data_IF_006463049812
#
_entry.id   IF_006463049812
#
_cell.length_a   1.000
_cell.length_b   1.000
_cell.length_c   1.000
_cell.angle_alpha   90.00
_cell.angle_beta   90.00
_cell.angle_gamma   90.00
#
_symmetry.space_group_name_H-M   'P 1'
#
loop_
_entity.id
_entity.type
_entity.pdbx_description
1 polymer ?
#
# COMPACT_ATOMS: atom_id res chain seq x y z
N UNK A 1 -21.96 -21.37 -12.71
CA UNK A 1 -21.02 -20.72 -11.29
C UNK A 1 -21.33 -20.95 -10.05
N UNK A 2 -21.09 -21.58 -8.96
CA UNK A 2 -21.46 -21.86 -7.81
C UNK A 2 -21.99 -20.35 -6.95
N UNK A 3 -23.03 -20.01 -5.96
CA UNK A 3 -23.41 -19.09 -5.88
C UNK A 3 -22.71 -18.93 -4.74
N UNK A 4 -22.27 -17.69 -4.39
CA UNK A 4 -21.51 -16.73 -3.00
C UNK A 4 -22.41 -16.16 -2.30
N UNK A 5 -22.89 -16.46 -1.08
CA UNK A 5 -23.90 -15.18 -0.60
C UNK A 5 -22.92 -14.48 0.33
N UNK A 6 -22.60 -13.28 -0.09
CA UNK A 6 -21.41 -12.21 0.49
C UNK A 6 -21.95 -11.54 1.19
N UNK A 7 -21.21 -10.98 2.70
CA UNK A 7 -21.70 -10.65 2.93
C UNK A 7 -20.69 -9.09 3.69
N UNK A 8 -20.81 -7.70 4.13
CA UNK A 8 -19.46 -7.15 4.26
C UNK A 8 -20.05 -6.48 5.94
N UNK A 9 -19.11 -6.41 6.71
CA UNK A 9 -19.28 -5.62 8.13
C UNK A 9 -17.31 -4.27 8.13
N UNK A 10 -18.10 -3.33 8.90
CA UNK A 10 -16.36 -2.79 9.54
C UNK A 10 -15.69 -2.31 8.76
N UNK A 11 -15.95 -2.40 7.47
CA UNK A 11 -14.64 -2.46 6.24
C UNK A 11 -15.08 -1.29 5.74
N UNK A 12 -13.70 -0.71 4.69
CA UNK A 12 -14.51 0.34 3.75
C UNK A 12 -14.53 -0.12 2.26
N UNK A 13 -15.17 0.93 1.67
CA UNK A 13 -15.81 0.69 0.42
C UNK A 13 -14.67 0.22 -1.09
N UNK A 14 -13.70 0.60 -0.78
CA UNK A 14 -12.44 0.05 -1.88
C UNK A 14 -12.30 -1.51 -1.79
N UNK A 15 -12.31 -1.99 0.03
CA UNK A 15 -12.08 -3.19 0.11
C UNK A 15 -13.53 -3.79 -0.32
N UNK A 16 -14.60 -3.89 -0.23
CA UNK A 16 -16.02 -3.94 -0.67
C UNK A 16 -15.73 -4.43 -1.79
N UNK A 17 -15.29 -3.33 -2.94
CA UNK A 17 -15.73 -3.32 -4.41
C UNK A 17 -14.85 -4.07 -4.85
N UNK A 18 -13.51 -4.59 -4.29
CA UNK A 18 -12.38 -5.18 -4.60
C UNK A 18 -12.28 -6.68 -4.38
N UNK A 19 -13.11 -6.94 -2.81
CA UNK A 19 -13.67 -8.70 -2.68
C UNK A 19 -14.81 -9.20 -3.93
N UNK A 20 -15.62 -8.29 -4.14
CA UNK A 20 -16.71 -8.53 -5.11
C UNK A 20 -16.30 -8.62 -6.59
N UNK A 21 -15.73 -7.97 -6.84
CA UNK A 21 -14.73 -7.96 -8.40
C UNK A 21 -14.50 -8.81 -8.40
N UNK A 22 -13.47 -8.91 -7.25
CA UNK A 22 -12.42 -10.49 -7.82
C UNK A 22 -13.22 -11.97 -7.49
N UNK A 23 -14.06 -11.96 -6.19
CA UNK A 23 -14.71 -13.39 -6.19
C UNK A 23 -15.92 -13.71 -7.34
N UNK A 24 -16.45 -12.55 -8.01
CA UNK A 24 -17.23 -12.06 -9.10
C UNK A 24 -16.76 -13.15 -10.26
N UNK A 25 -15.33 -13.37 -10.29
CA UNK A 25 -14.65 -13.56 -11.71
C UNK A 25 -14.89 -15.50 -11.43
N UNK A 26 -15.50 -15.69 -10.38
CA UNK A 26 -15.56 -17.58 -10.18
C UNK A 26 -16.66 -17.70 -9.31
N UNK A 27 -17.44 -16.80 -8.95
CA UNK A 27 -18.75 -17.30 -7.92
C UNK A 27 -19.57 -16.33 -8.69
N UNK A 28 -21.20 -16.72 -8.87
CA UNK A 28 -22.19 -15.43 -8.74
C UNK A 28 -22.38 -15.13 -7.47
N UNK A 29 -21.35 -14.06 -6.88
CA UNK A 29 -21.64 -13.20 -5.69
C UNK A 29 -23.31 -12.70 -5.45
N UNK A 30 -23.72 -12.55 -4.90
CA UNK A 30 -24.93 -12.06 -4.28
C UNK A 30 -24.48 -11.50 -3.14
N UNK A 31 -24.80 -10.36 -2.78
CA UNK A 31 -24.47 -9.16 -1.72
C UNK A 31 -25.92 -9.95 -0.76
N UNK A 32 -25.47 -9.84 0.48
CA UNK A 32 -26.04 -9.83 1.84
C UNK A 32 -25.38 -9.94 2.76
N UNK A 33 -25.79 -8.33 3.47
CA UNK A 33 -24.99 -8.04 4.11
C UNK A 33 -26.25 -7.87 5.70
N UNK A 34 -27.38 -9.16 5.48
CA UNK A 34 -27.93 -8.47 6.74
C UNK A 34 -27.88 -10.48 7.27
N UNK A 35 -27.70 -11.62 6.56
CA UNK A 35 -27.72 -12.64 6.72
C UNK A 35 -26.42 -14.03 5.69
N UNK A 36 -25.36 -13.06 6.06
CA UNK A 36 -24.57 -13.60 4.70
C UNK A 36 -23.90 -15.29 5.24
N UNK A 37 -23.39 -15.68 3.99
CA UNK A 37 -22.80 -17.09 4.45
C UNK A 37 -21.09 -16.87 4.53
N UNK A 38 -20.68 -15.91 3.72
CA UNK A 38 -19.45 -15.60 4.20
C UNK A 38 -19.36 -13.94 4.66
N UNK A 39 -18.54 -13.52 5.48
CA UNK A 39 -18.60 -12.03 5.95
C UNK A 39 -17.09 -11.72 5.79
N UNK A 40 -16.76 -11.04 4.77
CA UNK A 40 -15.59 -9.97 5.24
C UNK A 40 -15.70 -8.65 6.04
N UNK A 41 -14.85 -8.36 6.82
CA UNK A 41 -15.26 -7.68 7.97
C UNK A 41 -13.55 -6.83 8.64
N UNK A 42 -13.60 -5.88 8.73
CA UNK A 42 -12.07 -5.01 9.17
C UNK A 42 -12.12 -4.87 10.15
N UNK A 43 -10.92 -4.24 11.05
CA UNK A 43 -10.65 -4.09 12.46
C UNK A 43 -11.18 -3.40 12.90
N UNK A 44 -11.39 -2.70 14.42
CA UNK A 44 -12.10 -2.18 14.69
C UNK A 44 -12.26 -0.57 14.99
N UNK A 45 -11.33 -0.30 13.59
CA UNK A 45 -11.09 1.14 13.34
C UNK A 45 -12.89 1.68 12.40
N UNK A 46 -13.37 0.57 12.32
CA UNK A 46 -14.13 0.89 10.99
C UNK A 46 -15.76 0.69 11.98
N UNK A 47 -15.81 -0.34 13.17
CA UNK A 47 -16.76 -0.82 13.95
C UNK A 47 -16.63 -2.39 14.15
N UNK A 48 -17.59 -2.75 15.33
CA UNK A 48 -17.61 -4.18 15.83
C UNK A 48 -18.86 -4.69 15.56
N UNK A 49 -19.73 -4.28 14.93
CA UNK A 49 -21.10 -5.22 14.32
C UNK A 49 -20.87 -6.48 13.49
N UNK A 50 -19.53 -6.84 13.11
CA UNK A 50 -19.21 -8.16 12.71
C UNK A 50 -19.53 -9.51 14.33
N UNK A 51 -19.24 -8.79 15.41
CA UNK A 51 -19.92 -9.80 16.73
C UNK A 51 -21.30 -10.30 16.52
N UNK A 52 -22.24 -10.01 15.80
CA UNK A 52 -23.55 -9.67 15.37
C UNK A 52 -24.03 -11.13 14.64
N UNK A 53 -22.82 -11.07 13.87
CA UNK A 53 -22.90 -12.85 12.77
C UNK A 53 -22.72 -13.85 13.12
N UNK A 54 -23.69 -14.39 13.73
CA UNK A 54 -23.20 -15.46 14.80
C UNK A 54 -23.24 -16.82 13.64
N UNK A 55 -23.78 -16.80 12.24
CA UNK A 55 -23.95 -18.10 11.53
C UNK A 55 -22.91 -18.19 10.25
N UNK A 56 -22.28 -17.03 9.44
CA UNK A 56 -21.47 -16.57 8.88
C UNK A 56 -20.09 -17.09 9.01
N UNK A 57 -19.49 -17.54 8.20
CA UNK A 57 -18.32 -17.77 8.38
C UNK A 57 -17.26 -16.42 8.12
N UNK A 58 -16.58 -16.35 9.02
CA UNK A 58 -15.72 -14.96 9.22
C UNK A 58 -14.56 -14.73 8.71
N UNK A 59 -14.36 -14.08 7.85
CA UNK A 59 -12.65 -13.75 7.17
C UNK A 59 -12.61 -12.11 7.58
N UNK A 60 -11.60 -12.15 8.32
CA UNK A 60 -11.07 -10.93 8.86
C UNK A 60 -10.16 -10.06 7.66
N UNK A 61 -10.10 -9.04 7.43
CA UNK A 61 -9.16 -8.28 6.31
C UNK A 61 -8.93 -7.05 7.08
N UNK A 62 -7.88 -6.48 6.85
CA UNK A 62 -6.84 -5.27 7.32
C UNK A 62 -5.92 -4.85 6.36
N UNK A 63 -5.75 -3.64 6.13
CA UNK A 63 -4.81 -3.22 5.16
C UNK A 63 -4.02 -2.49 6.21
N UNK A 64 -4.41 -2.20 7.94
CA UNK A 64 -3.67 -1.78 8.91
C UNK A 64 -2.32 -2.35 9.70
N UNK A 65 -1.94 -1.93 10.35
CA UNK A 65 -1.06 -3.05 10.85
C UNK A 65 -1.57 -3.53 12.16
N UNK A 66 -3.10 -4.41 12.21
CA UNK A 66 -3.67 -5.18 13.45
C UNK A 66 -3.37 -6.60 12.95
N UNK A 67 -3.32 -7.35 14.08
CA UNK A 67 -2.82 -8.84 14.03
C UNK A 67 -4.44 -9.47 14.13
N UNK A 68 -4.12 -10.49 13.15
CA UNK A 68 -5.85 -11.34 13.01
C UNK A 68 -5.55 -12.19 14.87
N UNK A 69 -6.65 -12.69 14.95
CA UNK A 69 -7.44 -13.28 16.07
C UNK A 69 -8.20 -14.42 15.63
N UNK A 70 -7.32 -15.72 15.27
CA UNK A 70 -8.27 -16.92 15.32
C UNK A 70 -8.78 -17.35 16.20
N UNK A 71 -9.12 -16.98 16.96
CA UNK A 71 -10.13 -17.53 18.28
C UNK A 71 -11.60 -17.04 17.99
N UNK A 72 -11.84 -16.02 17.27
CA UNK A 72 -12.77 -15.10 16.68
C UNK A 72 -13.03 -15.60 15.12
N UNK A 73 -11.84 -15.24 14.46
CA UNK A 73 -12.78 -15.61 12.86
C UNK A 73 -11.96 -16.98 12.32
N UNK A 74 -12.51 -17.55 11.73
CA UNK A 74 -12.49 -18.69 10.71
C UNK A 74 -10.89 -18.35 10.07
N UNK A 75 -10.88 -17.29 9.52
CA UNK A 75 -9.97 -17.20 8.19
C UNK A 75 -9.41 -15.80 8.25
N UNK A 76 -8.30 -15.09 7.71
CA UNK A 76 -7.64 -14.05 8.12
C UNK A 76 -7.29 -13.74 6.40
N UNK A 77 -7.44 -12.36 6.35
CA UNK A 77 -6.90 -11.99 4.82
C UNK A 77 -5.57 -10.85 5.14
N UNK A 78 -4.52 -10.95 5.44
CA UNK A 78 -3.70 -9.44 5.77
C UNK A 78 -2.21 -9.21 5.45
N UNK A 79 -1.40 -8.34 5.64
CA UNK A 79 -0.44 -8.64 4.86
C UNK A 79 1.22 -9.39 5.75
N UNK A 80 1.03 -10.27 6.74
CA UNK A 80 1.29 -10.95 7.49
C UNK A 80 2.49 -12.39 6.49
N UNK A 81 3.14 -12.49 6.78
CA UNK A 81 4.21 -13.56 6.06
C UNK A 81 3.79 -14.86 7.17
N UNK A 82 2.65 -15.41 6.89
CA UNK A 82 1.72 -16.39 7.59
C UNK A 82 1.81 -17.83 6.39
N UNK A 83 2.27 -18.69 6.55
CA UNK A 83 1.94 -19.95 5.69
C UNK A 83 0.79 -20.97 6.95
N UNK A 84 -0.60 -20.80 6.45
CA UNK A 84 -1.70 -21.11 7.22
C UNK A 84 -2.51 -21.74 6.50
N UNK A 85 -3.20 -22.09 5.94
CA UNK A 85 -4.28 -22.67 5.03
C UNK A 85 -5.92 -21.57 5.58
N UNK A 86 -5.73 -21.01 6.92
CA UNK A 86 -6.47 -19.84 7.69
C UNK A 86 -6.15 -18.85 7.12
N UNK A 87 -4.89 -18.23 6.46
CA UNK A 87 -4.23 -17.12 6.18
C UNK A 87 -4.25 -16.96 4.61
N UNK A 88 -4.84 -16.11 4.33
CA UNK A 88 -4.10 -15.10 2.45
C UNK A 88 -3.48 -14.05 2.88
N UNK A 89 -2.20 -13.94 2.59
CA UNK A 89 -1.31 -12.56 1.90
C UNK A 89 -1.91 -11.64 1.11
N UNK A 90 -2.57 -10.49 2.07
CA UNK A 90 -2.99 -9.36 0.81
C UNK A 90 -2.11 -8.20 1.37
N UNK A 91 -1.03 -7.50 0.72
CA UNK A 91 -0.84 -6.30 1.32
C UNK A 91 -1.40 -5.44 0.84
N UNK A 92 -1.58 -4.38 1.36
CA UNK A 92 -2.80 -3.13 0.81
C UNK A 92 -2.22 -2.05 -0.63
N UNK A 93 -0.72 -2.45 -0.82
CA UNK A 93 -0.79 -2.03 -1.84
C UNK A 93 -1.03 -2.68 -2.93
N UNK A 94 -1.79 -4.12 -2.96
CA UNK A 94 -2.13 -4.67 -4.01
C UNK A 94 -3.82 -4.23 -4.25
N UNK A 95 -4.36 -4.32 -2.72
CA UNK A 95 -5.80 -3.55 -3.39
C UNK A 95 -5.33 -2.20 -3.80
N UNK A 96 -4.46 -1.41 -3.61
CA UNK A 96 -4.34 -0.01 -4.14
C UNK A 96 -3.69 0.16 -5.72
N UNK A 97 -3.32 -0.91 -6.12
CA UNK A 97 -2.95 -1.00 -7.41
C UNK A 97 -3.64 -1.29 -8.43
N UNK A 98 -5.02 -2.03 -7.89
CA UNK A 98 -6.34 -3.04 -8.53
C UNK A 98 -7.24 -1.13 -8.38
N UNK A 99 -7.09 -0.44 -7.17
CA UNK A 99 -8.21 1.15 -7.07
C UNK A 99 -7.40 1.58 -8.28
N UNK A 100 -5.75 1.44 -8.45
CA UNK A 100 -5.78 2.81 -9.50
C UNK A 100 -6.12 2.28 -10.88
N UNK A 101 -5.79 1.28 -11.01
CA UNK A 101 -6.20 0.24 -12.77
C UNK A 101 -7.78 1.19 -12.91
N UNK A 102 -8.29 1.04 -11.98
CA UNK A 102 -9.95 1.06 -12.13
C UNK A 102 -10.47 2.76 -12.39
N UNK A 103 -9.94 3.47 -11.52
CA UNK A 103 -10.53 4.84 -10.90
C UNK A 103 -9.54 5.62 -11.62
N UNK A 104 -8.09 5.58 -11.48
CA UNK A 104 -7.25 6.46 -12.02
C UNK A 104 -6.54 6.58 -13.82
N UNK A 105 -6.91 5.21 -13.87
CA UNK A 105 -6.22 4.81 -15.22
C UNK A 105 -4.62 4.72 -15.28
N UNK A 106 -3.60 4.58 -14.06
CA UNK A 106 -2.94 4.10 -13.49
C UNK A 106 -2.74 2.67 -13.76
N UNK A 107 -2.19 2.16 -14.96
CA UNK A 107 -2.03 0.98 -14.90
C UNK A 107 -1.30 0.81 -14.41
N UNK A 108 -1.17 -1.19 -13.70
CA UNK A 108 -0.11 -1.54 -12.78
C UNK A 108 0.92 -2.23 -14.22
N UNK A 109 0.76 -2.03 -15.29
CA UNK A 109 2.28 -2.00 -16.26
C UNK A 109 2.57 -0.99 -16.42
N UNK A 110 2.43 0.25 -15.85
CA UNK A 110 3.46 1.77 -15.35
C UNK A 110 4.25 1.16 -14.34
N UNK A 111 4.31 0.45 -13.68
CA UNK A 111 5.07 -0.07 -12.91
C UNK A 111 5.75 -1.24 -13.36
N UNK A 112 5.48 -1.69 -14.13
CA UNK A 112 6.58 -3.01 -15.32
C UNK A 112 6.75 -2.13 -16.33
N UNK A 113 7.92 -2.56 -16.97
CA UNK A 113 8.23 -2.44 -18.10
C UNK A 113 8.48 -0.43 -18.27
N UNK A 114 8.98 0.35 -17.08
CA UNK A 114 9.11 1.56 -16.88
C UNK A 114 9.44 2.37 -17.88
N UNK A 115 8.85 2.86 -18.96
CA UNK A 115 9.17 3.39 -20.03
C UNK A 115 8.92 4.78 -19.91
N UNK A 116 10.02 5.49 -19.10
CA UNK A 116 9.73 7.11 -18.99
C UNK A 116 11.71 7.79 -19.38
N UNK A 117 11.06 8.93 -20.17
CA UNK A 117 12.65 9.94 -20.13
C UNK A 117 13.36 10.35 -18.68
N UNK A 118 13.58 9.79 -17.88
CA UNK A 118 14.26 9.40 -16.53
C UNK A 118 15.22 11.15 -16.81
N UNK A 119 15.71 11.22 -17.49
CA UNK A 119 16.14 12.66 -17.78
C UNK A 119 15.50 13.72 -17.80
N UNK A 120 14.40 13.68 -18.31
CA UNK A 120 13.35 14.73 -18.76
C UNK A 120 12.34 15.15 -17.44
N UNK A 121 12.21 13.53 -16.96
CA UNK A 121 11.88 13.34 -15.27
C UNK A 121 12.90 14.02 -14.27
N UNK A 122 14.26 14.08 -13.95
CA UNK A 122 15.29 14.93 -13.61
C UNK A 122 15.07 16.59 -13.89
N UNK A 123 15.04 17.14 -14.76
CA UNK A 123 14.65 18.11 -15.45
C UNK A 123 13.69 18.71 -14.83
N UNK A 124 12.64 18.30 -14.14
CA UNK A 124 11.20 18.91 -13.61
C UNK A 124 11.62 19.14 -12.09
N UNK A 125 12.81 18.76 -11.34
CA UNK A 125 12.96 18.29 -9.89
C UNK A 125 12.91 20.22 -9.92
N UNK A 126 12.35 20.60 -8.81
CA UNK A 126 12.11 22.44 -8.51
C UNK A 126 11.98 22.02 -6.57
N UNK A 127 11.88 20.40 -6.37
CA UNK A 127 11.86 20.46 -4.65
C UNK A 127 12.67 18.91 -4.75
N UNK A 128 13.28 19.61 -3.12
CA UNK A 128 14.11 17.89 -3.09
C UNK A 128 13.13 17.29 -1.76
N UNK A 129 12.59 16.65 -1.16
CA UNK A 129 11.87 16.01 -0.43
C UNK A 129 10.08 16.05 -0.43
N UNK A 130 9.35 15.60 -0.70
CA UNK A 130 8.11 15.79 -1.07
C UNK A 130 7.32 14.83 -0.02
N UNK A 131 6.33 15.45 1.25
CA UNK A 131 5.65 14.65 2.09
C UNK A 131 4.19 15.15 2.26
N UNK A 132 3.61 14.35 2.33
CA UNK A 132 1.76 14.54 2.46
C UNK A 132 1.16 13.22 3.17
N UNK A 133 0.23 13.73 4.89
CA UNK A 133 0.45 13.27 5.65
C UNK A 133 -1.05 13.74 6.51
N UNK A 134 -1.88 13.27 6.64
CA UNK A 134 -2.89 13.41 7.81
C UNK A 134 -2.74 13.11 8.87
N UNK A 135 -2.64 11.45 9.23
CA UNK A 135 -2.13 10.71 10.53
C UNK A 135 -0.71 10.96 11.41
N UNK A 136 -0.90 12.30 12.50
CA UNK A 136 -0.35 12.15 13.03
C UNK A 136 0.48 11.40 14.20
N UNK A 137 0.34 10.04 14.48
CA UNK A 137 0.81 9.08 14.87
C UNK A 137 1.64 8.10 13.99
N UNK A 138 2.98 7.65 14.85
CA UNK A 138 4.16 7.40 14.32
C UNK A 138 4.84 8.16 14.57
N UNK A 139 5.54 8.28 15.74
CA UNK A 139 6.58 8.89 16.49
C UNK A 139 8.12 8.77 15.89
N UNK A 140 8.17 7.40 14.91
CA UNK A 140 9.84 7.36 14.85
C UNK A 140 9.73 7.69 13.06
N UNK A 141 8.29 8.00 12.17
CA UNK A 141 8.12 8.53 11.51
C UNK A 141 8.52 10.33 11.14
N UNK A 142 7.38 10.66 12.68
CA UNK A 142 7.67 11.99 12.99
C UNK A 142 9.05 12.77 13.47
N UNK A 143 10.23 11.98 13.93
CA UNK A 143 11.08 12.15 14.31
C UNK A 143 12.08 12.50 12.38
N UNK A 144 11.99 11.33 11.53
CA UNK A 144 12.36 12.00 10.49
C UNK A 144 12.32 12.62 9.75
N UNK A 145 11.01 13.18 9.75
CA UNK A 145 10.84 14.31 8.68
C UNK A 145 10.36 15.80 9.92
N UNK A 146 10.56 16.06 10.77
CA UNK A 146 11.21 17.27 11.98
C UNK A 146 12.62 17.08 11.68
N UNK A 147 13.81 16.11 11.26
CA UNK A 147 14.96 16.27 11.21
C UNK A 147 15.25 17.26 9.52
N UNK A 148 14.33 16.59 8.99
CA UNK A 148 14.37 17.25 7.35
C UNK A 148 14.03 18.27 7.54
N UNK A 149 12.93 18.41 8.01
CA UNK A 149 12.15 20.39 8.16
C UNK A 149 13.34 21.26 8.75
N UNK A 150 14.07 20.52 9.70
CA UNK A 150 14.43 21.34 10.80
C UNK A 150 16.20 21.77 9.29
N UNK A 151 16.59 20.94 8.76
CA UNK A 151 17.65 20.90 7.90
C UNK A 151 17.15 21.76 6.70
N UNK A 152 15.55 22.07 5.96
CA UNK A 152 14.89 23.23 4.91
C UNK A 152 14.97 21.54 4.02
N UNK A 153 14.78 20.74 4.19
CA UNK A 153 15.63 19.73 3.22
C UNK A 153 13.77 18.54 2.79
N UNK A 154 12.83 19.41 3.37
CA UNK A 154 11.47 19.08 2.86
C UNK A 154 10.13 19.91 2.68
N UNK A 155 9.50 19.35 1.87
CA UNK A 155 8.32 19.81 1.56
C UNK A 155 6.95 19.23 2.17
N UNK A 156 6.30 19.93 2.86
CA UNK A 156 4.99 18.70 3.48
C UNK A 156 4.08 19.87 3.51
N UNK A 157 2.98 19.16 2.19
CA UNK A 157 1.82 19.91 2.18
C UNK A 157 0.57 18.96 2.48
N UNK A 158 1.09 18.09 3.69
CA UNK A 158 -0.02 17.62 4.02
C UNK A 158 -1.15 18.27 5.42
N UNK A 159 -1.81 18.07 5.84
CA UNK A 159 -2.35 18.91 7.58
C UNK A 159 -1.29 18.14 8.52
N UNK A 160 -0.77 17.40 8.30
CA UNK A 160 0.05 16.63 9.42
C UNK A 160 2.08 17.36 9.10
N UNK A 161 2.26 18.63 9.77
CA UNK A 161 3.88 18.87 9.87
C UNK A 161 3.86 19.40 8.58
N UNK A 162 2.75 20.52 8.07
CA UNK A 162 2.64 21.21 7.44
C UNK A 162 3.60 23.07 7.29
N UNK A 163 4.42 23.01 6.33
CA UNK A 163 5.51 23.60 6.28
C UNK A 163 4.92 24.65 4.73
N UNK A 164 4.39 24.60 3.76
CA UNK A 164 4.24 25.06 2.63
C UNK A 164 3.27 25.72 2.40
N UNK A 165 2.47 26.38 3.25
CA UNK A 165 2.00 27.06 3.18
C UNK A 165 -0.12 26.64 2.90
N UNK A 166 0.35 25.84 2.17
CA UNK A 166 -1.03 25.14 1.78
C UNK A 166 -1.60 23.73 1.68
N UNK A 167 -2.27 23.20 1.88
CA UNK A 167 -2.55 22.18 2.25
C UNK A 167 -3.13 21.62 0.86
N UNK A 168 -2.77 20.00 0.66
CA UNK A 168 -3.20 19.12 -0.16
C UNK A 168 -4.65 18.59 -0.25
N UNK A 169 -5.81 18.34 -0.62
CA UNK A 169 -7.22 17.89 -0.34
C UNK A 169 -6.30 16.54 -0.34
N UNK A 170 -7.75 15.61 0.18
CA UNK A 170 -7.58 13.84 -0.05
C UNK A 170 -7.95 13.70 -1.49
N UNK A 171 -6.94 14.13 -2.35
CA UNK A 171 -6.75 13.91 -3.50
C UNK A 171 -5.91 13.45 -3.96
N UNK A 172 -5.89 11.65 -4.54
CA UNK A 172 -4.46 11.27 -5.03
C UNK A 172 -3.37 11.99 -6.10
N UNK A 173 -4.71 12.22 -7.11
CA UNK A 173 -4.24 12.59 -8.27
C UNK A 173 -3.00 14.39 -8.07
N UNK A 174 -3.43 15.33 -6.95
CA UNK A 174 -2.74 16.31 -6.56
C UNK A 174 -1.95 15.79 -5.42
N UNK A 175 -1.78 14.68 -4.94
CA UNK A 175 -0.28 14.30 -4.25
C UNK A 175 0.59 14.07 -4.88
N UNK A 176 0.05 13.06 -6.06
CA UNK A 176 1.48 12.87 -7.06
C UNK A 176 1.81 13.53 -8.06
N UNK A 177 0.78 14.43 -8.43
CA UNK A 177 1.92 16.24 -9.01
C UNK A 177 2.68 16.76 -8.20
N UNK A 178 2.65 16.76 -6.94
CA UNK A 178 3.19 17.25 -5.98
C UNK A 178 4.47 16.48 -5.82
N UNK A 179 4.42 15.44 -5.96
CA UNK A 179 5.53 14.24 -5.94
C UNK A 179 6.28 14.06 -7.03
N UNK A 180 5.88 14.52 -8.33
CA UNK A 180 6.69 14.59 -9.52
C UNK A 180 7.61 15.83 -9.51
N UNK A 181 7.28 17.16 -8.91
CA UNK A 181 8.45 18.00 -8.51
C UNK A 181 9.17 17.76 -7.90
N UNK A 182 9.17 16.81 -7.07
CA UNK A 182 10.48 16.04 -6.20
C UNK A 182 11.14 15.65 -7.01
N UNK A 183 12.70 16.03 -6.06
CA UNK A 183 13.88 14.69 -6.30
C UNK A 183 13.28 13.14 -5.64
N UNK A 184 12.77 13.30 -4.52
CA UNK A 184 12.55 11.99 -3.47
C UNK A 184 10.88 12.48 -2.70
N UNK A 185 10.63 11.19 -3.65
CA UNK A 185 8.85 11.07 -2.28
C UNK A 185 8.82 9.85 -1.16
N UNK A 186 8.00 10.88 0.05
CA UNK A 186 8.16 9.99 1.40
C UNK A 186 7.49 8.76 1.47
N UNK A 187 7.73 7.61 1.41
CA UNK A 187 7.34 6.45 1.47
C UNK A 187 7.15 5.66 2.91
N UNK A 188 7.06 6.68 4.07
CA UNK A 188 6.91 6.30 5.41
C UNK A 188 5.74 5.83 5.49
N UNK A 189 6.07 4.55 5.96
CA UNK A 189 4.50 4.03 6.83
C UNK A 189 3.97 4.47 8.41
N UNK A 190 2.60 3.82 8.81
CA UNK A 190 2.04 4.41 9.84
C UNK A 190 2.64 3.50 11.35
N UNK A 191 4.05 2.54 10.86
CA UNK A 191 3.98 1.84 12.02
C UNK A 191 4.98 0.83 10.35
N UNK A 192 6.07 -0.25 11.91
CA UNK A 192 7.50 -1.01 11.06
C UNK A 192 6.66 -2.31 11.57
N UNK A 193 6.40 -3.30 10.57
CA UNK A 193 6.10 -4.49 11.30
C UNK A 193 6.48 -5.36 9.37
N UNK A 194 6.83 -6.88 10.10
CA UNK A 194 7.88 -7.50 8.63
C UNK A 194 6.10 -7.93 7.74
N UNK A 195 6.26 -7.29 6.49
CA UNK A 195 4.71 -7.67 5.70
C UNK A 195 4.04 -6.26 5.25
N UNK A 196 4.03 -5.15 6.31
CA UNK A 196 3.66 -3.83 6.34
C UNK A 196 3.89 -3.50 5.59
N UNK A 197 3.18 -3.75 3.92
CA UNK A 197 3.86 -2.21 3.14
C UNK A 197 2.22 -1.72 2.27
N UNK A 198 2.03 -0.49 2.11
CA UNK A 198 0.91 -0.15 1.83
C UNK A 198 0.87 1.08 0.72
N UNK A 199 0.48 1.83 0.21
CA UNK A 199 -0.61 2.59 -1.21
C UNK A 199 1.19 3.47 -1.27
N UNK A 200 2.26 4.03 -0.08
CA UNK A 200 2.79 4.84 -0.17
C UNK A 200 4.33 4.51 -1.09
N UNK A 201 4.69 3.70 -1.24
CA UNK A 201 6.04 2.98 -2.02
C UNK A 201 5.01 3.66 -3.49
N UNK A 202 3.76 3.07 -3.86
CA UNK A 202 2.96 3.42 -4.89
C UNK A 202 3.17 4.51 -5.64
N UNK A 203 2.65 5.35 -4.97
CA UNK A 203 2.61 6.92 -4.78
C UNK A 203 3.89 7.66 -5.54
N UNK A 204 4.92 7.24 -4.28
CA UNK A 204 6.17 7.91 -5.61
C UNK A 204 6.74 7.11 -6.58
N UNK A 205 6.17 6.01 -7.11
CA UNK A 205 6.38 5.08 -8.07
C UNK A 205 5.65 6.31 -9.09
N UNK A 206 4.14 6.09 -8.86
CA UNK A 206 3.61 6.75 -9.88
C UNK A 206 3.46 8.21 -10.31
N UNK A 207 4.36 8.81 -9.57
CA UNK A 207 4.70 10.23 -9.40
C UNK A 207 6.66 10.58 -10.38
N UNK A 208 6.86 9.74 -10.57
CA UNK A 208 8.16 9.16 -11.20
C UNK A 208 9.04 9.72 -10.45
N UNK A 209 8.75 9.44 -8.75
CA UNK A 209 10.26 10.03 -8.09
C UNK A 209 10.50 8.82 -7.57
N UNK A 210 11.85 9.42 -6.93
CA UNK A 210 12.47 8.07 -6.31
C UNK A 210 12.03 7.96 -4.61
N UNK A 211 11.42 6.47 -4.35
CA UNK A 211 10.69 6.68 -2.57
C UNK A 211 11.93 6.80 -1.92
N UNK A 212 12.02 7.52 -0.69
CA UNK A 212 12.33 7.18 0.38
C UNK A 212 11.38 6.36 1.27
N UNK A 213 11.71 5.16 1.34
CA UNK A 213 10.90 4.21 2.84
C UNK A 213 11.13 4.13 3.76
N UNK A 214 10.26 4.39 4.89
CA UNK A 214 11.03 3.34 5.95
C UNK A 214 9.09 2.57 6.21
N UNK A 215 9.45 1.55 7.34
CA UNK A 215 8.33 0.53 7.23
C UNK A 215 8.63 -0.66 7.54
N UNK A 216 8.15 -2.02 7.00
CA UNK A 216 8.75 -3.20 6.80
C UNK A 216 10.15 -3.58 6.39
N UNK A 217 10.68 -4.34 7.52
CA UNK A 217 11.90 -5.04 7.31
C UNK A 217 12.13 -5.71 6.20
N UNK A 218 10.99 -6.54 5.59
CA UNK A 218 10.87 -7.23 4.45
C UNK A 218 10.14 -6.80 3.33
N UNK A 219 10.37 -5.93 3.21
CA UNK A 219 10.07 -4.48 1.68
C UNK A 219 10.76 -5.15 0.51
N UNK A 220 11.43 -5.86 0.96
CA UNK A 220 12.32 -6.55 -0.25
C UNK A 220 12.05 -7.37 -0.81
N UNK A 221 10.88 -8.27 -0.53
CA UNK A 221 10.04 -9.87 -0.60
C UNK A 221 9.21 -8.90 -1.68
N UNK A 222 8.65 -7.63 -1.62
CA UNK A 222 7.62 -7.14 -2.40
C UNK A 222 8.19 -5.71 -3.38
N UNK A 223 9.11 -5.31 -3.10
CA UNK A 223 9.50 -4.34 -3.78
C UNK A 223 11.02 -4.69 -4.69
N UNK A 224 11.68 -4.35 -5.59
CA UNK A 224 12.77 -3.91 -5.95
C UNK A 224 13.79 -2.93 -5.00
N UNK A 225 15.02 -4.05 -4.06
CA UNK A 225 15.59 -2.46 -3.20
C UNK A 225 16.68 -1.69 -4.00
N UNK A 226 16.58 -1.65 -5.49
CA UNK A 226 17.69 -0.89 -6.69
C UNK A 226 16.59 0.57 -6.65
N UNK A 227 15.38 0.41 -6.55
CA UNK A 227 14.23 1.19 -6.88
C UNK A 227 13.88 2.53 -5.80
N UNK A 228 14.62 2.36 -4.57
CA UNK A 228 13.72 2.95 -3.71
C UNK A 228 15.15 3.61 -2.67
N UNK A 229 15.20 4.63 -1.69
CA UNK A 229 16.22 4.43 -0.53
C UNK A 229 15.53 4.06 0.89
N UNK A 230 16.33 2.83 1.30
CA UNK A 230 15.61 2.70 2.95
C UNK A 230 16.03 3.26 3.49
N UNK A 231 15.70 3.87 4.63
CA UNK A 231 15.95 4.70 5.68
C UNK A 231 16.57 3.60 6.62
N UNK A 232 16.11 2.41 6.63
CA UNK A 232 17.15 1.84 7.81
C UNK A 232 18.45 1.03 7.20
N UNK A 233 19.32 1.33 5.88
CA UNK A 233 20.50 1.07 5.78
C UNK A 233 21.33 2.58 6.22
N UNK A 234 20.87 3.20 6.81
CA UNK A 234 21.31 4.40 7.42
C UNK A 234 21.74 4.36 9.03
N UNK A 235 22.72 4.44 9.32
CA UNK A 235 23.08 4.43 10.71
C UNK A 235 22.29 5.72 11.17
N UNK A 236 21.81 6.86 10.88
CA UNK A 236 21.06 7.67 11.20
C UNK A 236 20.42 8.54 10.00
N UNK A 237 19.47 9.32 10.35
CA UNK A 237 18.53 10.59 9.63
C UNK A 237 19.26 11.68 8.62
N UNK A 238 20.83 11.74 9.44
CA UNK A 238 21.72 12.69 9.09
C UNK A 238 22.57 12.07 7.99
N UNK A 239 23.12 10.79 8.07
CA UNK A 239 23.69 10.35 6.68
C UNK A 239 22.61 10.10 5.91
N UNK A 240 21.29 9.98 5.60
CA UNK A 240 20.66 10.07 5.03
C UNK A 240 20.37 10.68 4.50
N UNK A 241 19.78 12.19 4.70
CA UNK A 241 20.11 13.40 3.78
C UNK A 241 21.59 13.62 3.37
N UNK A 242 22.49 13.06 3.92
CA UNK A 242 23.88 13.73 3.19
C UNK A 242 23.77 12.26 2.19
N UNK A 243 23.50 11.60 1.84
CA UNK A 243 23.38 10.40 0.90
C UNK A 243 22.26 11.20 -0.76
N UNK A 244 20.98 11.66 -0.15
CA UNK A 244 19.99 12.26 -0.46
C UNK A 244 20.55 13.53 -1.28
N UNK A 245 21.32 13.91 -0.43
CA UNK A 245 21.86 15.65 -1.51
C UNK A 245 22.95 15.37 -2.53
N UNK A 246 23.58 14.16 -2.26
CA UNK A 246 24.83 13.58 -3.14
C UNK A 246 24.06 12.80 -4.34
N UNK A 247 23.27 12.25 -4.04
CA UNK A 247 22.34 11.93 -5.25
C UNK A 247 21.33 12.96 -6.20
N UNK A 248 20.99 14.32 -5.42
CA UNK A 248 19.97 15.06 -5.94
C UNK A 248 21.44 15.61 -6.96
N UNK A 249 22.17 15.82 -6.96
CA UNK A 249 22.82 16.65 -7.41
C UNK A 249 24.14 15.94 -8.34
N UNK A 250 23.98 14.43 -9.10
CA UNK A 250 24.60 13.71 -9.40
C UNK A 250 23.32 12.82 -10.52
N UNK A 251 23.12 13.55 -11.48
CA UNK A 251 22.08 13.11 -12.27
C UNK A 251 22.04 11.86 -12.73
N UNK A 252 23.45 11.23 -13.22
CA UNK A 252 23.44 9.86 -13.53
C UNK A 252 22.97 8.75 -12.59
N UNK A 253 23.86 9.20 -11.25
CA UNK A 253 23.40 8.17 -10.18
C UNK A 253 21.49 8.40 -9.67
N UNK A 254 21.16 9.75 -9.71
CA UNK A 254 19.78 9.82 -9.97
C UNK A 254 18.48 8.97 -10.75
N UNK A 255 19.34 9.26 -12.19
CA UNK A 255 18.65 8.26 -13.27
C UNK A 255 18.75 6.69 -13.06
N UNK A 256 19.89 5.87 -12.82
CA UNK A 256 20.13 4.77 -12.42
C UNK A 256 19.16 4.46 -11.63
N UNK A 257 19.11 4.96 -10.86
CA UNK A 257 17.55 4.40 -9.53
C UNK A 257 16.62 4.54 -9.82
N UNK A 258 16.15 6.08 -10.84
CA UNK A 258 14.58 6.04 -11.26
C UNK A 258 14.41 5.26 -12.35
N UNK A 259 14.93 4.68 -13.20
CA UNK A 259 15.00 4.16 -14.30
C UNK A 259 14.76 2.67 -13.72
N UNK A 260 15.04 1.77 -12.58
CA UNK A 260 14.81 0.58 -11.83
C UNK A 260 13.38 0.14 -11.87
N UNK A 261 12.93 -0.52 -12.59
CA UNK A 261 11.77 -1.59 -12.00
C UNK A 261 11.27 -1.24 -10.27
N UNK A 262 10.29 -0.95 -10.40
CA UNK A 262 9.23 -0.87 -9.23
C UNK A 262 9.42 -2.62 -8.53
N UNK A 263 9.56 -4.12 -9.25
CA UNK A 263 9.61 -5.38 -8.67
C UNK A 263 10.64 -5.92 -9.40
N UNK A 264 11.50 -6.69 -8.36
CA UNK A 264 12.58 -7.38 -8.82
C UNK A 264 12.33 -8.15 -9.83
N UNK A 265 13.64 -8.23 -11.27
CA UNK A 265 13.13 -8.67 -12.34
C UNK A 265 11.71 -7.97 -13.27
N UNK A 266 11.13 -6.74 -12.76
CA UNK A 266 10.32 -6.57 -13.65
C UNK A 266 8.76 -7.59 -13.16
N UNK A 267 9.01 -8.30 -11.81
CA UNK A 267 7.71 -9.36 -11.47
C UNK A 267 7.21 -9.00 -10.63
N UNK A 268 6.33 -8.99 -10.63
CA UNK A 268 5.73 -8.55 -9.07
C UNK A 268 5.44 -9.89 -8.53
N UNK A 269 5.12 -10.16 -7.10
CA UNK A 269 4.97 -10.93 -6.32
C UNK A 269 3.72 -11.67 -6.81
N UNK A 270 3.35 -13.10 -6.53
CA UNK A 270 2.55 -13.88 -6.42
C UNK A 270 1.22 -13.52 -5.81
N UNK A 271 1.24 -12.90 -4.92
CA UNK A 271 -0.12 -11.96 -4.19
C UNK A 271 -0.70 -11.31 -4.61
N UNK A 272 0.25 -10.68 -5.97
CA UNK A 272 -0.74 -9.77 -6.66
C UNK A 272 -1.55 -10.35 -8.23
N UNK A 273 -1.12 -11.51 -8.10
CA UNK A 273 -2.09 -12.23 -9.13
C UNK A 273 -3.75 -12.84 -8.21
N UNK A 274 -4.41 -12.45 -9.13
CA UNK A 274 -5.65 -12.66 -8.45
C UNK A 274 -6.14 -14.08 -8.33
N UNK A 275 -5.65 -14.80 -9.45
CA UNK A 275 -6.02 -16.04 -9.18
C UNK A 275 -5.34 -16.93 -8.08
N UNK A 276 -4.47 -16.97 -7.65
CA UNK A 276 -3.50 -17.30 -6.34
C UNK A 276 -4.73 -17.03 -5.44
N UNK A 277 -4.95 -15.89 -5.12
CA UNK A 277 -6.23 -15.42 -4.12
C UNK A 277 -7.23 -16.32 -4.55
N UNK A 278 -7.82 -16.46 -5.67
CA UNK A 278 -9.24 -17.28 -5.98
C UNK A 278 -9.31 -18.56 -5.78
N UNK A 279 -7.99 -19.14 -5.76
CA UNK A 279 -7.80 -20.56 -5.50
C UNK A 279 -7.64 -20.77 -4.05
N UNK A 280 -6.99 -20.20 -3.40
CA UNK A 280 -6.61 -20.10 -1.64
C UNK A 280 -8.12 -20.38 -1.65
N UNK A 281 -9.12 -19.61 -1.77
CA UNK A 281 -10.33 -18.94 -1.45
C UNK A 281 -11.64 -20.16 -1.52
N UNK A 282 -11.54 -20.90 -3.12
CA UNK A 282 -11.96 -22.00 -3.36
C UNK A 282 -11.28 -23.30 -2.46
N UNK A 283 -10.16 -23.23 -2.34
CA UNK A 283 -9.77 -24.57 -1.65
C UNK A 283 -9.69 -24.82 0.11
N UNK A 284 -10.11 -23.34 0.79
CA UNK A 284 -9.81 -23.24 1.84
C UNK A 284 -10.90 -22.75 2.60
N UNK A 285 -11.73 -21.92 2.27
CA UNK A 285 -12.77 -20.98 2.63
C UNK A 285 -14.38 -21.37 1.83
N UNK A 286 -14.66 -21.65 1.04
CA UNK A 286 -15.60 -21.99 -0.26
C UNK A 286 -16.15 -23.48 0.60
N UNK A 287 -17.22 -23.30 1.13
CA UNK A 287 -17.98 -24.46 1.25
C UNK A 287 -19.10 -24.58 0.75
N UNK A 288 -19.76 -23.66 -0.14
CA UNK A 288 -21.04 -23.94 -0.96
C UNK A 288 -21.90 -22.89 0.07
N UNK A 289 -23.14 -22.56 -0.53
CA UNK A 289 -24.57 -21.57 0.33
C UNK A 289 -25.29 -22.83 1.16
N UNK A 290 -25.43 -22.14 2.34
CA UNK A 290 -25.96 -22.94 3.31
C UNK A 290 -28.00 -22.89 2.95
N UNK A 291 -28.44 -24.07 3.39
CA UNK A 291 -29.79 -24.25 3.09
C UNK A 291 -30.58 -23.30 3.85
#
# INVERSE_FOLDING_TARGET
MSILKLGFADTYDNAKAFFTAVLSRKYKVIRDDKDPDYLIFGDGNFGETHYGYKRAKKIFFTGENVRPNYFTYDHAITFDHENSPRHYRLPLYVLEMWACEKDNGFKYYHLRNKQIDVEAEYAKRTRFFAYVQSNPRCEPRNQIIQFMQRNNALDSAGPHMNNTGFVIPRDRNLKLKFFNEAYFGAALENGSYPGYVTEKLLDSYYANTIPVYWGSSTVHKDFNPKSYINVNDFANVGELLSHMNNLSVNKNAYCDILAQPAFVNDIPNEYTNLHTFLNWFDTFVYEGVRG
#
